data_IF_964348179795
#
_entry.id   IF_964348179795
#
_cell.length_a   1.000
_cell.length_b   1.000
_cell.length_c   1.000
_cell.angle_alpha   90.00
_cell.angle_beta   90.00
_cell.angle_gamma   90.00
#
_symmetry.space_group_name_H-M   'P 1'
#
loop_
_entity.id
_entity.type
_entity.pdbx_description
1 polymer ?
#
# COMPACT_ATOMS: atom_id res chain seq x y z
N UNK A 1 31.30 17.20 1.86
CA UNK A 1 30.38 17.89 1.95
C UNK A 1 29.40 17.62 2.74
N UNK A 2 29.00 17.78 3.77
CA UNK A 2 27.85 17.00 4.52
C UNK A 2 26.43 16.70 4.22
N UNK A 3 25.59 15.67 3.93
CA UNK A 3 24.52 15.55 3.92
C UNK A 3 23.44 15.78 4.89
N UNK A 4 22.70 16.63 5.04
CA UNK A 4 22.25 17.13 6.12
C UNK A 4 20.76 15.80 6.15
N UNK A 5 21.50 15.04 7.61
CA UNK A 5 19.94 14.46 8.01
C UNK A 5 19.25 14.82 8.39
N UNK A 6 17.82 15.88 7.74
CA UNK A 6 16.75 16.47 8.60
C UNK A 6 15.97 14.79 8.66
N UNK A 7 16.39 14.85 10.49
CA UNK A 7 15.24 14.59 11.22
C UNK A 7 14.11 15.35 11.45
N UNK A 8 12.70 15.40 10.90
CA UNK A 8 11.79 15.86 10.92
C UNK A 8 10.35 15.06 10.44
N UNK A 9 8.94 14.84 11.32
CA UNK A 9 8.48 14.41 10.92
C UNK A 9 7.59 14.35 9.53
N UNK A 10 7.14 13.95 8.38
CA UNK A 10 6.97 14.33 7.26
C UNK A 10 5.84 15.03 7.54
N UNK A 11 5.83 16.63 7.30
CA UNK A 11 4.68 17.09 7.07
C UNK A 11 4.30 17.92 5.97
N UNK A 12 4.96 16.62 4.94
CA UNK A 12 4.32 17.01 3.29
C UNK A 12 3.58 15.68 2.71
N UNK A 13 2.35 16.47 2.16
CA UNK A 13 1.53 15.80 1.45
C UNK A 13 2.14 14.45 0.72
N UNK A 14 1.73 13.22 0.36
CA UNK A 14 1.83 12.69 -0.42
C UNK A 14 1.73 13.03 -1.87
N UNK A 15 3.03 13.21 -2.25
CA UNK A 15 3.00 13.94 -4.13
C UNK A 15 3.09 12.68 -4.90
N UNK A 16 2.08 12.32 -5.38
CA UNK A 16 1.31 11.14 -5.79
C UNK A 16 2.25 10.88 -7.20
N UNK A 17 2.82 12.17 -8.05
CA UNK A 17 3.40 11.70 -9.34
C UNK A 17 4.80 11.77 -9.02
N UNK A 18 5.57 12.53 -7.96
CA UNK A 18 6.41 12.86 -7.45
C UNK A 18 7.15 11.58 -6.99
N UNK A 19 6.37 10.49 -7.30
CA UNK A 19 6.76 9.25 -6.42
C UNK A 19 7.69 8.37 -6.51
N UNK A 20 8.79 8.23 -6.43
CA UNK A 20 9.84 7.14 -7.11
C UNK A 20 9.36 5.47 -6.92
N UNK A 21 8.67 5.08 -7.66
CA UNK A 21 7.71 3.40 -7.98
C UNK A 21 9.17 2.16 -8.06
N UNK A 22 9.95 3.07 -8.26
CA UNK A 22 11.05 1.76 -8.64
C UNK A 22 11.89 1.16 -7.43
N UNK A 23 12.22 2.64 -6.43
CA UNK A 23 13.21 2.83 -5.60
C UNK A 23 11.86 2.40 -4.22
N UNK A 24 10.24 2.55 -3.83
CA UNK A 24 9.46 2.12 -3.29
C UNK A 24 9.42 0.19 -3.78
N UNK A 25 9.32 0.51 -4.51
CA UNK A 25 9.38 -1.24 -4.98
C UNK A 25 10.70 -1.88 -4.55
N UNK A 26 11.69 -1.21 -4.52
CA UNK A 26 13.26 -2.49 -3.93
C UNK A 26 12.83 -2.73 -2.33
N UNK A 27 12.56 -0.88 -1.71
CA UNK A 27 12.27 -1.16 -0.57
C UNK A 27 11.14 -2.40 0.11
N UNK A 28 10.34 -2.21 -0.48
CA UNK A 28 9.48 -3.11 -0.03
C UNK A 28 9.48 -4.48 -0.79
N UNK A 29 10.57 -5.15 -1.74
CA UNK A 29 11.03 -6.51 -1.95
C UNK A 29 12.07 -6.61 -1.04
N UNK A 30 12.77 -5.88 -0.54
CA UNK A 30 13.78 -5.89 0.67
C UNK A 30 13.31 -6.10 1.97
N UNK A 31 12.19 -5.75 2.18
CA UNK A 31 11.36 -6.07 3.00
C UNK A 31 10.78 -7.34 3.37
N UNK A 32 10.57 -7.98 2.22
CA UNK A 32 9.79 -8.95 2.34
C UNK A 32 10.83 -10.48 1.94
N UNK A 33 11.80 -9.97 1.62
CA UNK A 33 13.47 -10.96 1.33
C UNK A 33 12.96 -11.28 2.50
N UNK A 34 13.25 -9.65 3.59
CA UNK A 34 14.19 -10.36 5.06
C UNK A 34 13.06 -10.72 5.95
N UNK A 35 11.44 -10.85 5.46
CA UNK A 35 10.85 -11.45 5.95
C UNK A 35 10.85 -13.24 5.82
N UNK A 36 11.24 -13.70 4.72
CA UNK A 36 11.52 -14.88 4.21
C UNK A 36 12.52 -15.33 4.82
N UNK A 37 13.79 -14.68 4.77
CA UNK A 37 14.57 -15.05 5.42
C UNK A 37 14.71 -15.33 6.93
N UNK A 38 13.43 -14.42 7.96
CA UNK A 38 13.58 -14.81 8.92
C UNK A 38 12.64 -15.99 9.29
N UNK A 39 11.67 -15.85 8.70
CA UNK A 39 10.76 -17.33 8.66
C UNK A 39 11.45 -18.84 8.34
N UNK A 40 12.17 -18.78 7.12
CA UNK A 40 13.47 -19.74 7.64
C UNK A 40 14.43 -20.43 8.31
N UNK A 41 14.44 -19.30 9.44
CA UNK A 41 15.17 -19.23 10.35
C UNK A 41 14.65 -19.57 12.18
N UNK A 42 13.24 -19.64 11.82
CA UNK A 42 12.22 -19.53 13.17
C UNK A 42 12.02 -18.61 13.78
N UNK A 43 12.36 -17.38 13.38
CA UNK A 43 12.53 -16.14 14.12
C UNK A 43 11.17 -15.23 14.03
N UNK A 44 10.14 -15.59 14.69
CA UNK A 44 8.70 -15.53 14.59
C UNK A 44 9.23 -13.73 14.81
N UNK A 45 9.97 -13.40 16.05
CA UNK A 45 9.47 -12.21 16.88
C UNK A 45 10.21 -10.83 15.47
N UNK A 46 11.28 -10.94 15.27
CA UNK A 46 11.67 -10.64 13.91
C UNK A 46 10.78 -10.44 12.54
N UNK A 47 10.03 -11.62 12.21
CA UNK A 47 9.42 -11.66 11.48
C UNK A 47 8.01 -10.85 11.52
N UNK A 48 7.58 -10.35 12.70
CA UNK A 48 6.26 -9.99 13.33
C UNK A 48 6.73 -8.16 13.17
N UNK A 49 8.08 -8.22 13.77
CA UNK A 49 8.65 -6.30 13.66
C UNK A 49 8.91 -6.22 12.11
N UNK A 50 9.19 -7.31 11.04
CA UNK A 50 9.16 -6.78 9.82
C UNK A 50 7.87 -6.27 8.96
N UNK A 51 6.90 -6.91 9.34
CA UNK A 51 5.59 -7.37 9.25
C UNK A 51 4.99 -5.84 9.51
N UNK A 52 5.44 -5.52 10.53
CA UNK A 52 5.30 -4.14 11.30
C UNK A 52 5.76 -3.30 10.43
N UNK A 53 6.84 -3.21 10.24
CA UNK A 53 7.55 -2.04 9.56
C UNK A 53 6.99 -2.05 7.66
N UNK A 54 6.64 -3.14 7.42
CA UNK A 54 6.39 -2.90 6.12
C UNK A 54 5.27 -2.51 5.92
N UNK A 55 3.89 -2.67 6.71
CA UNK A 55 2.83 -2.13 6.92
C UNK A 55 2.69 -0.61 7.14
N UNK A 56 3.75 -0.18 8.22
CA UNK A 56 4.03 1.37 8.56
C UNK A 56 4.52 2.28 7.62
N UNK A 57 5.33 1.37 6.47
CA UNK A 57 6.29 1.95 5.47
C UNK A 57 5.20 2.43 4.68
N UNK A 58 5.85 4.14 4.27
CA UNK A 58 5.37 4.95 3.29
C UNK A 58 5.52 4.20 1.87
N UNK A 59 6.63 3.30 1.60
CA UNK A 59 6.63 2.76 0.61
C UNK A 59 5.71 1.56 -0.23
N UNK A 60 5.31 0.40 1.27
CA UNK A 60 4.36 -0.23 1.35
C UNK A 60 2.97 0.39 1.39
N UNK A 61 2.66 1.53 1.33
CA UNK A 61 1.14 2.43 1.74
C UNK A 61 1.01 2.59 0.13
N UNK A 62 1.67 3.50 -0.42
CA UNK A 62 1.80 3.97 -1.60
C UNK A 62 1.78 2.91 -3.27
N UNK A 63 2.61 1.86 -3.08
CA UNK A 63 2.44 0.38 -3.62
C UNK A 63 1.03 -0.24 -3.47
N UNK A 64 0.17 -0.10 -2.27
CA UNK A 64 -0.88 -1.15 -1.87
C UNK A 64 -1.97 0.31 -2.45
N UNK A 65 -2.20 1.10 -2.51
CA UNK A 65 -2.81 2.26 -3.22
C UNK A 65 -2.62 2.02 -4.30
N UNK A 66 -1.68 2.28 -5.63
CA UNK A 66 -1.20 2.02 -6.76
C UNK A 66 -1.93 0.57 -6.98
N UNK A 67 -1.75 -0.20 -6.62
CA UNK A 67 -2.24 -2.18 -6.65
C UNK A 67 -3.58 -1.92 -7.25
N UNK A 68 -4.26 -1.39 -6.05
CA UNK A 68 -5.87 -1.25 -6.04
C UNK A 68 -6.38 -0.06 -7.24
N UNK A 69 -5.76 0.82 -7.39
CA UNK A 69 -6.24 1.92 -8.21
C UNK A 69 -5.81 1.88 -9.67
N UNK A 70 -5.17 0.72 -10.00
CA UNK A 70 -4.19 0.56 -11.41
C UNK A 70 -5.15 -1.14 -11.96
N UNK A 71 -5.55 -1.83 -10.60
CA UNK A 71 -6.57 -2.80 -11.26
C UNK A 71 -7.86 -2.69 -12.33
N UNK A 72 -8.27 -3.52 -12.61
CA UNK A 72 -9.71 -4.06 -13.83
C UNK A 72 -11.25 -3.18 -13.59
N UNK A 73 -11.11 -3.57 -11.89
CA UNK A 73 -12.30 -3.01 -10.79
C UNK A 73 -12.30 -1.95 -10.12
N UNK A 74 -10.85 -1.32 -10.86
CA UNK A 74 -10.43 0.30 -10.28
C UNK A 74 -11.78 1.38 -10.28
N UNK A 75 -12.64 1.54 -11.71
CA UNK A 75 -14.17 2.02 -11.22
C UNK A 75 -15.10 1.79 -10.17
N UNK A 76 -15.11 0.51 -10.02
CA UNK A 76 -16.37 -0.28 -9.40
C UNK A 76 -16.27 0.21 -7.85
N UNK A 77 -16.92 1.11 -7.88
CA UNK A 77 -17.25 1.20 -6.14
C UNK A 77 -17.55 0.53 -5.33
N UNK A 78 -17.51 0.28 -3.87
CA UNK A 78 -17.74 -0.65 -2.45
C UNK A 78 -19.12 -0.28 -2.42
N UNK A 79 -19.07 -0.57 -1.61
CA UNK A 79 -20.43 -0.61 -0.56
C UNK A 79 -20.32 0.95 0.16
N UNK A 80 -18.92 1.61 0.55
CA UNK A 80 -19.08 2.62 0.80
C UNK A 80 -19.42 4.07 -0.66
N UNK A 81 -19.36 3.75 -1.98
CA UNK A 81 -19.49 4.22 -2.98
C UNK A 81 -18.09 4.73 -3.16
N UNK A 82 -17.37 4.72 -2.78
CA UNK A 82 -16.00 5.82 -3.22
C UNK A 82 -14.86 4.93 -4.42
N UNK A 83 -14.35 5.93 -4.92
CA UNK A 83 -13.49 5.31 -6.23
C UNK A 83 -12.33 6.26 -5.95
N UNK A 84 -11.23 6.18 -6.23
CA UNK A 84 -9.77 6.81 -6.07
C UNK A 84 -9.40 7.04 -7.91
N UNK A 85 -10.06 8.22 -8.39
CA UNK A 85 -9.61 8.78 -9.65
C UNK A 85 -8.03 9.64 -9.82
N UNK A 86 -8.35 10.58 -8.96
CA UNK A 86 -7.49 11.74 -8.82
C UNK A 86 -6.08 11.18 -8.10
N UNK A 87 -5.26 12.06 -8.73
CA UNK A 87 -4.04 11.86 -7.65
C UNK A 87 -4.14 12.53 -6.26
N UNK A 88 -4.87 13.14 -6.15
CA UNK A 88 -4.81 13.89 -4.60
C UNK A 88 -6.13 12.91 -3.79
N UNK A 89 -6.96 12.19 -4.66
CA UNK A 89 -7.27 11.13 -3.92
C UNK A 89 -7.38 9.87 -3.27
N UNK A 90 -5.85 9.65 -4.49
CA UNK A 90 -4.85 8.38 -4.05
C UNK A 90 -3.83 9.14 -2.84
N UNK A 91 -3.34 10.09 -2.97
CA UNK A 91 -2.37 11.28 -1.65
C UNK A 91 -3.20 10.89 -0.47
N UNK A 92 -4.65 10.76 -0.42
CA UNK A 92 -5.41 11.10 0.86
C UNK A 92 -5.33 9.62 1.28
N UNK A 93 -6.05 9.11 0.22
CA UNK A 93 -5.64 7.24 0.17
C UNK A 93 -4.53 6.87 1.02
N UNK A 94 -3.58 6.77 0.99
CA UNK A 94 -1.92 6.56 1.59
C UNK A 94 -1.66 7.19 2.44
N UNK A 95 -2.48 8.60 2.81
CA UNK A 95 -2.30 8.93 4.31
C UNK A 95 -3.51 8.47 5.18
N UNK A 96 -4.87 7.66 4.34
CA UNK A 96 -6.25 7.68 5.31
C UNK A 96 -5.45 5.90 5.70
N UNK A 97 -4.89 5.03 5.09
CA UNK A 97 -4.00 3.78 5.95
C UNK A 97 -3.68 3.87 7.14
N UNK A 98 -4.43 3.09 7.96
CA UNK A 98 -4.09 3.45 9.59
C UNK A 98 -4.22 1.69 9.80
N UNK A 99 -3.38 1.14 10.29
CA UNK A 99 -3.29 0.06 11.31
C UNK A 99 -4.76 -0.18 12.27
N UNK A 100 -4.48 0.94 13.26
CA UNK A 100 -5.62 0.88 14.71
C UNK A 100 -6.54 1.35 13.95
N UNK A 101 -7.52 0.81 14.25
CA UNK A 101 -8.92 1.43 14.30
C UNK A 101 -9.64 1.00 12.66
N UNK A 102 -8.98 0.22 12.13
CA UNK A 102 -10.09 -0.53 10.61
C UNK A 102 -11.06 -1.43 10.96
N UNK A 103 -11.93 -0.72 10.55
CA UNK A 103 -13.15 -1.50 10.29
C UNK A 103 -13.71 -2.04 8.59
N UNK A 104 -13.69 -2.87 8.65
CA UNK A 104 -13.92 -3.43 7.52
C UNK A 104 -15.55 -3.42 7.51
N UNK A 105 -16.25 -2.75 5.98
CA UNK A 105 -17.18 -3.00 5.40
C UNK A 105 -17.48 -4.05 4.81
N UNK A 106 -19.02 -4.86 4.51
CA UNK A 106 -19.17 -5.60 4.09
C UNK A 106 -18.62 -5.90 2.61
N UNK A 107 -18.54 -6.70 1.93
CA UNK A 107 -18.51 -7.17 0.21
C UNK A 107 -19.67 -6.62 -0.56
N UNK A 108 -19.80 -5.70 -1.47
CA UNK A 108 -20.94 -5.53 -2.32
C UNK A 108 -20.33 -6.65 -3.30
N UNK A 109 -21.50 -7.61 -3.49
CA UNK A 109 -21.66 -8.28 -4.17
C UNK A 109 -22.12 -8.21 -5.86
N UNK A 110 -21.25 -8.21 -6.81
CA UNK A 110 -21.46 -7.93 -8.20
C UNK A 110 -21.55 -9.40 -8.70
N UNK A 111 -22.74 -9.28 -9.71
CA UNK A 111 -22.21 -10.37 -10.72
C UNK A 111 -21.63 -10.11 -12.10
N UNK A 112 -20.26 -11.25 -12.06
CA UNK A 112 -19.80 -11.30 -13.23
C UNK A 112 -19.86 -12.05 -14.46
N UNK A 113 -20.44 -11.35 -15.65
CA UNK A 113 -20.59 -12.60 -16.53
C UNK A 113 -19.43 -13.50 -17.15
N UNK A 114 -19.59 -14.61 -17.11
CA UNK A 114 -18.43 -15.19 -17.65
C UNK A 114 -19.23 -15.46 -19.22
N UNK A 115 -18.13 -14.80 -19.90
CA UNK A 115 -18.94 -15.07 -21.06
C UNK A 115 -17.58 -16.20 -21.99
N UNK A 116 -18.54 -17.41 -22.22
CA UNK A 116 -17.59 -18.61 -23.31
C UNK A 116 -17.88 -18.18 -24.27
N UNK A 117 -16.69 -18.66 -25.63
CA UNK A 117 -16.44 -17.98 -26.91
C UNK A 117 -17.15 -19.15 -27.28
N UNK A 118 -18.12 -19.38 -28.32
CA UNK A 118 -18.32 -20.09 -29.59
C UNK A 118 -17.71 -20.39 -29.91
#
# INVERSE_FOLDING_TARGET
MNARTSACAPSHGVDWHGTNWSQATKQVRRLQARIVKATQEGRWGKVNSLQHLLTHSYSGKVLAVQRVTSNQGKNTPGVDGATWSSPADKAQAVLSLRRRGYQPQPLKRVYIPCYVPQ
#
